data_IF_047992525457
#
_entry.id   IF_047992525457
#
_cell.length_a   1.000
_cell.length_b   1.000
_cell.length_c   1.000
_cell.angle_alpha   90.00
_cell.angle_beta   90.00
_cell.angle_gamma   90.00
#
_symmetry.space_group_name_H-M   'P 1'
#
loop_
_entity.id
_entity.type
_entity.pdbx_description
1 polymer ?
#
# COMPACT_ATOMS: atom_id res chain seq x y z
N UNK A 1 -47.98 10.08 37.79
CA UNK A 1 -46.45 8.73 38.32
C UNK A 1 -46.38 8.36 36.93
N UNK A 2 -47.68 8.37 35.73
CA UNK A 2 -47.19 7.87 34.51
C UNK A 2 -45.75 8.58 33.91
N UNK A 3 -45.83 10.34 33.91
CA UNK A 3 -45.35 11.02 33.61
C UNK A 3 -43.79 10.83 33.83
N UNK A 4 -43.35 10.29 35.09
CA UNK A 4 -42.22 10.53 35.72
C UNK A 4 -41.22 9.23 35.21
N UNK A 5 -42.31 8.00 34.81
CA UNK A 5 -41.68 6.94 34.06
C UNK A 5 -41.55 7.30 32.85
N UNK A 6 -42.14 8.13 31.75
CA UNK A 6 -41.82 7.99 30.56
C UNK A 6 -40.30 9.08 30.23
N UNK A 7 -40.24 10.06 31.14
CA UNK A 7 -39.20 11.14 31.76
C UNK A 7 -37.84 10.37 31.67
N UNK A 8 -37.83 9.23 33.01
CA UNK A 8 -36.75 8.42 32.92
C UNK A 8 -35.88 7.50 31.96
N UNK A 9 -37.08 6.85 30.97
CA UNK A 9 -36.89 6.13 29.51
C UNK A 9 -36.01 6.75 28.90
N UNK A 10 -36.61 8.33 28.80
CA UNK A 10 -36.29 8.79 27.24
C UNK A 10 -34.79 9.94 27.95
N UNK A 11 -34.37 10.09 29.52
CA UNK A 11 -33.25 10.22 29.76
C UNK A 11 -32.21 9.17 29.75
N UNK A 12 -32.77 8.32 30.44
CA UNK A 12 -31.69 6.83 30.04
C UNK A 12 -31.40 6.46 28.63
N UNK A 13 -32.45 6.76 27.97
CA UNK A 13 -31.77 6.59 26.43
C UNK A 13 -31.32 7.23 25.55
N UNK A 14 -31.43 9.00 25.60
CA UNK A 14 -30.56 9.90 25.21
C UNK A 14 -28.65 9.39 25.78
N UNK A 15 -28.67 8.92 27.27
CA UNK A 15 -27.42 8.56 28.50
C UNK A 15 -26.69 7.43 27.14
N UNK A 16 -27.41 6.72 26.87
CA UNK A 16 -27.28 5.49 26.66
C UNK A 16 -26.56 5.70 24.77
N UNK A 17 -27.41 6.51 23.96
CA UNK A 17 -26.57 6.93 23.47
C UNK A 17 -25.45 7.48 22.97
N UNK A 18 -25.42 8.63 24.07
CA UNK A 18 -24.20 9.46 24.40
C UNK A 18 -22.61 8.56 24.82
N UNK A 19 -22.86 7.47 25.62
CA UNK A 19 -22.30 6.66 26.04
C UNK A 19 -21.81 5.59 24.55
N UNK A 20 -22.95 5.70 23.77
CA UNK A 20 -22.48 4.80 22.38
C UNK A 20 -22.04 5.24 21.11
N UNK A 21 -21.70 6.78 21.33
CA UNK A 21 -21.49 7.91 20.81
C UNK A 21 -20.09 8.26 21.16
N UNK A 22 -19.18 6.72 20.91
CA UNK A 22 -17.38 7.02 21.04
C UNK A 22 -17.27 7.97 19.71
N UNK A 23 -16.53 9.14 19.82
CA UNK A 23 -16.09 9.81 18.89
C UNK A 23 -14.31 8.97 18.46
N UNK A 24 -15.08 8.01 17.49
CA UNK A 24 -13.82 7.01 16.52
C UNK A 24 -13.17 8.29 15.91
N UNK A 25 -12.22 8.87 16.29
CA UNK A 25 -11.03 9.65 15.91
C UNK A 25 -10.54 9.04 14.41
N UNK A 26 -10.92 9.25 12.97
CA UNK A 26 -10.49 8.33 12.48
C UNK A 26 -9.19 9.54 11.39
N UNK A 27 -8.19 9.76 12.13
CA UNK A 27 -7.53 11.07 11.82
C UNK A 27 -6.33 10.05 12.38
N UNK A 28 -5.83 8.76 11.12
CA UNK A 28 -4.36 8.45 10.74
C UNK A 28 -3.30 9.10 11.19
N UNK A 29 -3.02 10.12 11.03
CA UNK A 29 -1.94 11.37 11.23
C UNK A 29 -1.98 11.73 12.70
N UNK A 30 -0.63 12.43 13.23
CA UNK A 30 -0.46 13.02 14.30
C UNK A 30 -1.22 14.96 13.68
N UNK A 31 -2.42 14.97 14.21
CA UNK A 31 -3.29 16.19 14.16
C UNK A 31 -2.67 17.41 15.05
N UNK A 32 -1.25 16.76 15.64
CA UNK A 32 -0.84 18.17 16.73
C UNK A 32 0.51 18.14 15.83
N UNK A 33 1.39 19.15 16.04
CA UNK A 33 2.62 19.55 15.66
C UNK A 33 3.19 20.63 16.27
N UNK A 34 4.45 20.53 17.07
CA UNK A 34 4.89 22.10 17.11
C UNK A 34 6.05 22.33 16.05
N UNK A 35 6.44 23.75 15.95
CA UNK A 35 7.18 24.52 15.18
C UNK A 35 8.48 23.63 15.37
N UNK A 36 8.81 23.13 14.23
CA UNK A 36 10.14 22.48 13.47
C UNK A 36 9.58 21.13 13.89
N UNK A 37 8.69 20.27 14.07
CA UNK A 37 8.18 19.04 13.83
C UNK A 37 8.52 18.55 12.55
N UNK A 38 7.84 17.23 12.16
CA UNK A 38 7.57 16.61 10.87
C UNK A 38 6.24 16.18 10.81
N UNK A 39 6.02 16.56 9.89
CA UNK A 39 4.36 16.27 9.59
C UNK A 39 4.55 15.57 8.35
N UNK A 40 3.71 13.83 7.86
CA UNK A 40 4.02 13.06 6.96
C UNK A 40 2.10 14.04 6.56
N UNK A 41 2.09 14.10 4.95
CA UNK A 41 0.82 14.04 4.47
C UNK A 41 0.53 13.22 3.06
N UNK A 42 -0.39 12.79 3.11
CA UNK A 42 -0.87 11.88 2.01
C UNK A 42 -1.24 12.87 0.77
N UNK A 43 -0.67 12.96 -0.92
CA UNK A 43 -0.94 13.96 -1.60
C UNK A 43 -2.44 13.67 -2.54
N UNK A 44 -2.72 12.17 -2.62
CA UNK A 44 -3.55 11.38 -3.35
C UNK A 44 -3.29 10.60 -4.19
N UNK A 45 -3.92 9.83 -4.39
CA UNK A 45 -3.75 8.05 -5.45
C UNK A 45 -2.79 9.01 -6.79
N UNK A 46 -2.97 7.55 -7.36
CA UNK A 46 -1.58 7.67 -8.83
C UNK A 46 -2.42 7.19 -9.92
N UNK A 47 -3.72 7.02 -9.85
CA UNK A 47 -4.58 5.87 -10.19
C UNK A 47 -4.60 6.91 -11.97
N UNK A 48 -5.50 6.27 -13.29
CA UNK A 48 -5.32 6.12 -14.38
C UNK A 48 -5.62 7.42 -14.80
N UNK A 49 -6.56 8.32 -14.64
CA UNK A 49 -6.14 9.70 -14.88
C UNK A 49 -5.41 10.24 -15.20
N UNK A 50 -4.17 9.97 -14.40
CA UNK A 50 -2.98 10.34 -14.80
C UNK A 50 -1.86 9.32 -15.45
N UNK A 51 -1.90 8.38 -16.02
CA UNK A 51 -0.93 7.75 -16.57
C UNK A 51 -0.31 8.00 -17.47
N UNK A 52 0.03 9.47 -18.19
CA UNK A 52 0.08 10.79 -18.80
C UNK A 52 0.77 11.10 -17.82
N UNK A 53 0.51 11.57 -16.13
CA UNK A 53 0.96 13.03 -15.82
C UNK A 53 2.60 12.13 -15.34
N UNK A 54 3.64 13.55 -15.21
CA UNK A 54 4.97 13.00 -14.92
C UNK A 54 5.27 13.02 -13.55
N UNK A 55 5.92 12.24 -13.31
CA UNK A 55 5.94 11.80 -11.72
C UNK A 55 6.02 12.77 -10.90
N UNK A 56 5.32 13.15 -10.22
CA UNK A 56 5.38 14.13 -9.55
C UNK A 56 7.22 14.35 -8.70
N UNK A 57 7.66 15.62 -8.67
CA UNK A 57 8.83 15.58 -8.60
C UNK A 57 9.38 16.39 -7.23
N UNK A 58 9.85 16.43 -6.84
CA UNK A 58 10.00 16.92 -5.16
C UNK A 58 9.76 18.26 -5.31
N UNK A 59 10.80 18.66 -6.49
CA UNK A 59 10.81 20.61 -6.89
C UNK A 59 9.44 21.38 -6.97
N UNK A 60 8.65 19.91 -7.78
CA UNK A 60 7.31 20.39 -8.36
C UNK A 60 5.90 21.11 -7.48
N UNK A 61 6.40 20.47 -5.65
CA UNK A 61 5.44 20.73 -4.93
C UNK A 61 5.92 22.08 -4.58
N UNK A 62 4.92 23.11 -3.52
CA UNK A 62 5.09 24.05 -2.74
C UNK A 62 4.46 23.96 -1.30
N UNK A 63 4.14 23.61 -0.53
CA UNK A 63 3.81 23.37 0.87
C UNK A 63 3.76 24.65 1.96
N UNK A 64 2.46 24.91 2.01
CA UNK A 64 2.42 26.50 2.89
C UNK A 64 2.08 25.91 4.26
N UNK A 65 2.31 26.52 5.51
CA UNK A 65 1.37 26.39 6.37
C UNK A 65 0.99 27.88 7.07
N UNK A 66 -0.45 27.67 6.95
CA UNK A 66 -1.20 28.83 7.65
C UNK A 66 -1.25 28.65 9.01
N UNK A 67 -0.82 29.77 10.30
CA UNK A 67 -1.28 29.46 11.28
C UNK A 67 -2.31 30.25 11.62
N UNK A 68 -3.29 29.55 12.97
CA UNK A 68 -4.21 30.33 13.91
C UNK A 68 -4.30 31.98 14.08
N UNK A 69 -3.37 32.86 13.66
CA UNK A 69 -3.03 34.17 13.46
C UNK A 69 -3.41 34.43 12.25
N UNK A 70 -3.50 33.62 10.88
CA UNK A 70 -3.67 33.53 9.82
C UNK A 70 -2.43 33.98 8.81
N UNK A 71 -1.18 34.36 9.83
CA UNK A 71 0.23 33.90 8.96
C UNK A 71 0.40 32.78 8.28
N UNK A 72 0.65 32.95 7.17
CA UNK A 72 1.44 31.75 6.18
C UNK A 72 2.88 31.49 5.67
N UNK A 73 3.62 30.67 6.06
CA UNK A 73 4.84 30.35 5.90
C UNK A 73 5.26 29.31 5.27
N UNK A 74 6.09 29.49 4.05
CA UNK A 74 6.65 28.24 3.72
C UNK A 74 7.39 27.32 4.23
N UNK A 75 7.36 26.13 4.32
CA UNK A 75 7.62 24.70 4.81
C UNK A 75 8.60 23.80 4.04
N UNK A 76 9.54 23.24 4.42
CA UNK A 76 9.89 22.69 3.84
C UNK A 76 9.73 20.91 3.15
N UNK A 77 9.64 20.86 2.10
CA UNK A 77 9.36 19.49 1.47
C UNK A 77 10.64 18.52 1.98
N UNK A 78 11.25 17.86 2.48
CA UNK A 78 11.78 16.67 3.16
C UNK A 78 12.31 15.73 2.13
N UNK A 79 11.30 14.77 1.96
CA UNK A 79 11.11 13.75 1.37
C UNK A 79 9.65 13.56 0.65
N UNK A 80 9.67 13.36 -1.01
CA UNK A 80 8.52 12.49 -1.21
C UNK A 80 8.53 11.27 -2.20
N UNK A 81 7.46 10.58 -1.78
CA UNK A 81 7.62 9.17 -2.16
C UNK A 81 6.58 8.48 -2.28
N UNK A 82 6.08 7.46 -3.27
CA UNK A 82 4.98 6.92 -3.80
C UNK A 82 4.76 5.61 -2.28
N UNK A 83 3.85 5.54 -1.82
CA UNK A 83 3.61 3.88 -1.49
C UNK A 83 2.36 3.17 -2.18
N UNK A 84 2.84 1.86 -1.85
CA UNK A 84 2.06 1.37 -2.84
C UNK A 84 1.17 0.39 -2.05
N UNK A 85 -0.49 -0.25 -2.00
CA UNK A 85 -0.61 -1.27 -1.00
C UNK A 85 -0.10 -2.37 -1.38
N UNK A 86 0.25 -3.65 -0.28
CA UNK A 86 0.27 -4.79 -0.58
C UNK A 86 -0.19 -5.76 -1.68
N UNK A 87 0.69 -6.42 -2.31
CA UNK A 87 0.22 -6.65 -3.65
C UNK A 87 -0.97 -8.31 -2.96
N UNK A 88 -0.48 -8.26 -1.92
CA UNK A 88 -1.20 -9.59 -0.89
C UNK A 88 -2.38 -8.94 -0.31
N UNK A 89 -2.60 -7.69 -0.05
CA UNK A 89 -3.79 -7.11 0.57
C UNK A 89 -5.14 -7.84 -0.09
N UNK A 90 -5.88 -7.53 0.71
CA UNK A 90 -7.38 -7.91 -0.19
C UNK A 90 -7.97 -6.45 -0.76
N UNK A 91 -7.83 -5.79 -0.59
CA UNK A 91 -8.07 -4.85 -1.68
C UNK A 91 -7.72 -5.02 -3.23
N UNK A 92 -6.34 -5.54 -3.28
CA UNK A 92 -5.47 -5.67 -4.36
C UNK A 92 -5.75 -6.76 -4.96
N UNK A 93 -6.21 -8.09 -4.01
CA UNK A 93 -7.35 -8.94 -4.57
C UNK A 93 -8.67 -9.31 -5.11
N UNK A 94 -9.17 -8.31 -4.34
CA UNK A 94 -10.59 -8.25 -4.79
C UNK A 94 -10.83 -7.13 -5.63
N UNK A 95 -9.73 -5.92 -5.95
CA UNK A 95 -10.07 -5.31 -7.42
C UNK A 95 -9.51 -5.56 -8.81
N UNK A 96 -9.17 -7.52 -9.05
CA UNK A 96 -9.18 -8.01 -10.10
C UNK A 96 -10.37 -8.44 -10.85
N UNK A 97 -11.42 -8.49 -10.09
CA UNK A 97 -12.37 -9.51 -10.23
C UNK A 97 -13.37 -8.30 -10.69
N UNK A 98 -13.77 -8.96 -12.03
CA UNK A 98 -15.05 -8.16 -13.33
C UNK A 98 -16.05 -8.12 -12.87
N UNK A 99 -16.27 -9.50 -11.93
CA UNK A 99 -17.37 -10.11 -12.09
C UNK A 99 -18.28 -8.83 -10.63
N UNK A 100 -19.26 -8.35 -10.97
CA UNK A 100 -20.63 -8.01 -10.45
C UNK A 100 -20.92 -8.44 -9.22
N UNK A 101 -20.95 -7.85 -8.11
CA UNK A 101 -21.25 -7.67 -6.43
C UNK A 101 -20.27 -7.15 -5.87
N UNK A 102 -19.24 -7.04 -5.99
CA UNK A 102 -18.37 -6.86 -4.77
C UNK A 102 -18.42 -5.18 -4.68
N UNK A 103 -18.64 -4.47 -3.33
CA UNK A 103 -18.60 -2.96 -3.71
C UNK A 103 -17.08 -2.38 -4.03
N UNK A 104 -15.83 -3.24 -3.89
CA UNK A 104 -14.79 -3.12 -5.02
C UNK A 104 -14.57 -2.91 -6.07
N UNK A 105 -15.23 -3.76 -6.74
CA UNK A 105 -15.06 -3.93 -8.25
C UNK A 105 -15.21 -3.19 -8.99
N UNK A 106 -15.71 -1.31 -8.49
CA UNK A 106 -16.14 -0.19 -8.49
C UNK A 106 -14.71 0.93 -8.65
N UNK A 107 -13.87 0.31 -7.97
CA UNK A 107 -12.42 0.90 -7.37
C UNK A 107 -11.47 0.97 -8.21
N UNK A 108 -10.27 2.00 -9.19
CA UNK A 108 -9.63 1.38 -9.59
C UNK A 108 -8.65 0.95 -8.61
N UNK A 109 -8.05 0.23 -8.99
CA UNK A 109 -6.93 -0.79 -8.16
C UNK A 109 -5.83 0.64 -7.71
N UNK A 110 -5.75 1.28 -6.14
CA UNK A 110 -4.64 1.84 -5.87
C UNK A 110 -3.78 1.72 -6.47
N UNK A 111 -2.95 2.53 -7.64
CA UNK A 111 -1.98 2.08 -8.27
C UNK A 111 -0.85 2.68 -7.11
N UNK A 112 -1.27 2.87 -6.05
CA UNK A 112 -0.24 3.82 -5.13
C UNK A 112 -0.64 5.26 -4.41
N UNK A 113 -0.25 5.24 -3.28
CA UNK A 113 -0.20 6.94 -3.10
C UNK A 113 0.95 7.77 -2.70
N UNK A 114 0.84 8.88 -3.12
CA UNK A 114 2.22 10.27 -2.87
C UNK A 114 2.13 10.67 -1.49
N UNK A 115 2.97 10.18 -0.58
CA UNK A 115 3.33 10.75 0.94
C UNK A 115 4.59 11.83 0.90
N UNK A 116 4.23 13.06 1.25
CA UNK A 116 5.44 14.36 1.28
C UNK A 116 5.73 13.84 2.91
N UNK A 117 6.60 14.11 3.18
CA UNK A 117 7.09 14.29 4.27
C UNK A 117 7.64 15.68 4.90
N UNK A 118 7.15 16.72 5.22
CA UNK A 118 7.27 18.05 5.35
C UNK A 118 7.83 18.53 7.21
N UNK A 119 8.62 19.18 7.01
CA UNK A 119 9.15 19.81 8.14
C UNK A 119 8.69 21.32 8.49
N UNK A 120 8.58 21.57 9.23
CA UNK A 120 8.09 22.99 9.54
C UNK A 120 8.99 24.07 9.94
N UNK A 121 9.52 24.12 8.46
CA UNK A 121 10.91 25.01 8.90
C UNK A 121 11.11 25.50 7.56
N UNK A 122 11.09 26.37 7.31
CA UNK A 122 11.60 27.41 6.34
C UNK A 122 12.28 27.12 5.39
N UNK A 123 12.31 27.07 4.05
CA UNK A 123 12.58 26.13 2.93
C UNK A 123 14.29 26.93 2.96
N UNK A 124 14.17 28.24 2.73
CA UNK A 124 15.57 28.75 2.22
C UNK A 124 16.45 29.43 3.20
N UNK A 125 15.90 29.31 4.36
CA UNK A 125 16.53 29.74 6.13
C UNK A 125 16.93 28.82 6.38
N UNK A 126 16.52 28.01 6.17
CA UNK A 126 16.37 26.65 7.54
C UNK A 126 15.79 27.27 8.95
N UNK A 127 15.58 28.27 9.00
CA UNK A 127 14.60 28.66 10.38
C UNK A 127 13.62 28.07 10.66
N UNK A 128 13.31 28.30 11.96
CA UNK A 128 12.07 28.03 12.51
C UNK A 128 10.60 29.45 12.03
N UNK A 129 9.84 28.74 11.84
CA UNK A 129 8.66 29.28 11.39
C UNK A 129 7.87 29.72 12.60
N UNK A 130 7.56 31.24 12.85
CA UNK A 130 6.92 31.80 14.39
C UNK A 130 5.61 31.60 14.17
N UNK A 131 4.89 30.28 14.36
CA UNK A 131 3.62 29.50 13.83
C UNK A 131 3.05 30.23 15.41
N UNK A 132 2.24 30.61 15.29
CA UNK A 132 0.86 30.68 16.41
C UNK A 132 0.32 29.63 16.92
N UNK A 133 -0.20 29.65 18.64
CA UNK A 133 -0.45 28.34 18.84
C UNK A 133 -2.41 27.94 18.41
N UNK A 134 -2.70 27.18 18.20
CA UNK A 134 -3.88 26.76 17.90
C UNK A 134 -4.31 26.00 16.37
N UNK A 135 -5.20 26.39 15.73
CA UNK A 135 -5.88 25.38 14.84
C UNK A 135 -4.58 26.16 13.33
N UNK A 136 -4.31 25.86 12.47
CA UNK A 136 -3.39 25.54 11.44
C UNK A 136 -3.67 24.87 10.15
N UNK A 137 -3.59 25.22 8.89
CA UNK A 137 -3.84 24.19 8.25
C UNK A 137 -2.43 24.31 6.83
N UNK A 138 -2.12 23.41 6.47
CA UNK A 138 -1.06 22.82 5.34
C UNK A 138 -1.71 23.37 4.25
N UNK A 139 -1.47 23.70 2.90
CA UNK A 139 -2.01 23.91 1.56
C UNK A 139 -0.49 23.08 0.73
N UNK A 140 -1.15 22.77 -0.01
CA UNK A 140 -0.15 21.66 -0.75
C UNK A 140 -0.40 22.50 -2.55
N UNK A 141 0.40 22.91 -3.29
CA UNK A 141 -0.03 23.00 -4.58
C UNK A 141 1.32 22.08 -5.22
N UNK A 142 1.08 22.32 -7.00
CA UNK A 142 1.93 21.45 -7.58
C UNK A 142 1.65 21.97 -9.06
N UNK A 143 3.13 22.81 -9.77
CA UNK A 143 3.15 22.81 -11.04
C UNK A 143 2.61 22.05 -12.36
N UNK A 144 2.92 20.46 -11.83
CA UNK A 144 2.31 19.26 -12.67
C UNK A 144 0.93 19.10 -12.27
N UNK A 145 0.32 20.06 -12.06
CA UNK A 145 -1.32 19.57 -11.31
C UNK A 145 -1.11 18.05 -10.60
N UNK A 146 -1.78 18.34 -8.94
CA UNK A 146 -1.89 17.09 -8.15
C UNK A 146 -3.18 16.86 -8.39
N UNK A 147 -3.96 16.29 -8.93
CA UNK A 147 -5.43 16.63 -9.18
C UNK A 147 -6.20 16.39 -8.00
N UNK A 148 -6.74 17.56 -7.77
CA UNK A 148 -7.07 17.57 -6.04
C UNK A 148 -8.76 17.03 -6.26
N UNK A 149 -9.43 17.07 -7.87
CA UNK A 149 -10.75 17.32 -7.87
C UNK A 149 -11.44 15.52 -8.92
N UNK A 150 -10.71 14.68 -9.02
CA UNK A 150 -11.32 13.16 -9.35
C UNK A 150 -12.62 13.06 -8.56
N UNK A 151 -13.78 13.83 -8.56
CA UNK A 151 -15.24 13.28 -8.35
C UNK A 151 -15.25 12.19 -8.54
N UNK A 152 -15.73 11.22 -8.53
CA UNK A 152 -16.19 10.16 -9.09
C UNK A 152 -17.33 9.82 -8.86
N UNK A 153 -18.59 11.24 -9.54
CA UNK A 153 -19.74 11.04 -9.40
C UNK A 153 -20.80 10.27 -9.30
N UNK A 154 -20.39 9.30 -9.97
CA UNK A 154 -21.20 7.79 -10.21
C UNK A 154 -20.87 6.73 -9.58
N UNK A 155 -20.24 6.93 -8.53
CA UNK A 155 -19.88 5.69 -7.39
C UNK A 155 -20.66 5.80 -6.38
N UNK A 156 -21.72 5.12 -5.68
CA UNK A 156 -21.65 5.13 -4.94
C UNK A 156 -21.24 4.81 -3.19
N UNK A 157 -19.71 5.17 -3.67
CA UNK A 157 -19.19 6.03 -2.14
C UNK A 157 -18.01 7.35 -3.34
N UNK A 158 -18.21 8.04 -2.76
CA UNK A 158 -17.37 9.23 -2.97
C UNK A 158 -16.30 9.17 -2.44
N UNK A 159 -15.02 8.86 -3.10
CA UNK A 159 -13.60 9.18 -3.52
C UNK A 159 -13.83 10.87 -3.17
N UNK A 160 -13.37 11.21 -2.10
CA UNK A 160 -12.70 12.38 -2.36
C UNK A 160 -11.61 12.64 -1.65
N UNK A 161 -11.00 12.56 -2.67
CA UNK A 161 -9.49 12.72 -2.62
C UNK A 161 -9.25 14.27 -1.45
N UNK A 162 -8.89 14.25 -0.36
CA UNK A 162 -9.04 15.14 0.80
C UNK A 162 -8.21 16.64 -0.05
N UNK A 163 -8.83 17.82 0.43
CA UNK A 163 -8.42 19.20 -0.01
C UNK A 163 -7.27 19.44 0.62
N UNK A 164 -6.41 19.07 -0.72
CA UNK A 164 -4.71 19.65 -0.22
C UNK A 164 -5.03 21.10 -0.19
N UNK A 165 -5.75 21.92 -0.29
CA UNK A 165 -5.81 24.10 0.14
C UNK A 165 -5.78 23.50 1.75
N UNK A 166 -6.58 22.54 2.48
CA UNK A 166 -6.80 22.71 3.90
C UNK A 166 -6.52 21.75 4.87
N UNK A 167 -5.18 21.32 5.00
CA UNK A 167 -5.11 19.74 5.50
C UNK A 167 -4.70 20.17 6.97
N UNK A 168 -5.75 20.09 7.89
CA UNK A 168 -5.89 20.65 9.54
C UNK A 168 -4.44 19.80 10.02
N UNK A 169 -4.28 20.75 10.91
CA UNK A 169 -2.93 20.41 12.00
C UNK A 169 -3.01 21.39 13.09
N UNK A 170 -3.10 21.28 14.22
CA UNK A 170 -3.15 21.80 15.47
C UNK A 170 -2.01 22.52 16.01
N UNK A 171 -1.10 23.72 15.82
CA UNK A 171 0.16 23.64 16.29
C UNK A 171 0.00 24.10 18.20
N UNK A 172 0.71 23.13 18.46
CA UNK A 172 1.01 23.00 20.57
C UNK A 172 2.33 23.80 20.24
N UNK A 173 2.18 24.04 21.76
CA UNK A 173 3.33 25.04 22.76
C UNK A 173 4.55 24.12 22.08
N UNK A 174 5.53 24.82 22.14
CA UNK A 174 7.18 24.24 22.27
C UNK A 174 7.87 24.27 20.89
N UNK A 175 8.92 23.73 20.82
CA UNK A 175 9.69 23.56 19.54
C UNK A 175 10.11 22.39 19.64
N UNK A 176 9.49 21.58 18.18
CA UNK A 176 9.62 20.15 17.49
C UNK A 176 11.15 19.68 17.16
N UNK A 177 11.66 18.92 17.14
CA UNK A 177 12.85 18.18 16.05
C UNK A 177 13.08 17.93 15.06
N UNK A 178 12.86 17.83 13.98
CA UNK A 178 12.69 16.68 12.66
C UNK A 178 13.01 14.97 13.36
N UNK A 179 11.60 14.73 12.82
CA UNK A 179 11.46 13.06 13.53
C UNK A 179 12.60 12.59 12.36
N UNK A 180 13.40 11.61 13.23
CA UNK A 180 14.21 10.54 12.39
C UNK A 180 13.03 9.52 11.80
N UNK A 181 12.09 9.26 11.37
CA UNK A 181 11.13 8.42 10.66
C UNK A 181 11.05 7.28 11.19
N UNK A 182 10.32 7.26 12.59
CA UNK A 182 10.35 6.05 12.63
C UNK A 182 8.67 5.99 12.78
N UNK A 183 7.97 5.00 11.81
CA UNK A 183 7.16 4.21 11.18
C UNK A 183 5.96 4.88 10.60
N UNK A 184 5.32 5.10 9.42
CA UNK A 184 4.06 5.23 8.74
C UNK A 184 3.27 4.10 8.28
N UNK A 185 2.05 5.07 8.96
CA UNK A 185 0.87 3.57 8.26
C UNK A 185 0.00 4.60 7.77
N UNK A 186 -0.18 4.23 6.47
CA UNK A 186 -1.56 4.94 5.97
C UNK A 186 -2.68 4.30 6.25
N UNK A 187 -3.65 5.62 5.93
CA UNK A 187 -5.07 5.87 6.71
C UNK A 187 -5.73 5.38 5.24
N UNK A 188 -6.35 4.31 5.24
CA UNK A 188 -7.58 4.20 4.17
C UNK A 188 -8.78 3.58 5.02
N UNK A 189 -10.21 4.51 3.90
CA UNK A 189 -11.16 4.12 4.27
C UNK A 189 -11.57 2.91 4.61
N UNK A 190 -11.00 2.07 4.11
CA UNK A 190 -11.12 0.10 3.78
C UNK A 190 -11.22 -0.08 5.40
N UNK A 191 -11.91 -0.71 6.31
CA UNK A 191 -11.59 -1.02 7.12
C UNK A 191 -10.27 -1.59 7.12
N UNK A 192 -9.65 -1.48 8.35
CA UNK A 192 -8.01 -2.15 8.38
C UNK A 192 -7.37 -3.15 7.67
N UNK A 193 -8.62 -4.29 8.16
CA UNK A 193 -8.24 -5.46 7.59
C UNK A 193 -8.30 -5.79 6.10
N UNK A 194 -8.74 -4.83 5.66
CA UNK A 194 -8.33 -4.66 3.76
C UNK A 194 -7.10 -4.21 3.57
N UNK A 195 -6.21 -3.74 4.14
CA UNK A 195 -5.02 -3.44 3.85
C UNK A 195 -3.96 -4.41 4.47
N UNK A 196 -4.58 -5.33 5.59
CA UNK A 196 -3.64 -6.53 5.72
C UNK A 196 -3.40 -7.26 4.80
N UNK A 197 -2.24 -7.77 4.18
CA UNK A 197 -1.66 -8.91 3.83
C UNK A 197 -2.96 -10.01 3.54
N UNK A 198 -2.78 -10.88 2.60
CA UNK A 198 -4.27 -11.93 2.95
C UNK A 198 -3.27 -13.54 3.29
N UNK A 199 -3.22 -14.13 3.53
CA UNK A 199 -2.40 -15.44 3.89
C UNK A 199 -1.83 -15.89 2.74
N UNK A 200 -0.79 -15.89 2.76
CA UNK A 200 0.18 -15.83 1.41
C UNK A 200 1.44 -17.29 1.61
N UNK A 201 1.96 -17.99 0.54
CA UNK A 201 2.83 -18.41 0.51
C UNK A 201 4.08 -17.88 -0.46
N UNK A 202 5.17 -17.66 -0.09
CA UNK A 202 6.07 -16.94 -0.19
C UNK A 202 6.67 -17.86 -1.41
N UNK A 203 7.27 -17.84 -2.79
CA UNK A 203 8.09 -18.78 -3.45
C UNK A 203 8.86 -17.72 -4.10
N UNK A 204 10.55 -18.54 -3.70
CA UNK A 204 11.43 -17.75 -3.51
C UNK A 204 12.79 -18.77 -4.20
N UNK A 205 13.82 -18.19 -4.62
CA UNK A 205 14.74 -19.23 -4.91
C UNK A 205 15.35 -19.48 -3.78
N UNK A 206 16.19 -20.85 -3.71
CA UNK A 206 16.95 -21.24 -2.17
C UNK A 206 17.58 -20.76 -1.91
N UNK A 207 18.54 -20.16 -2.84
CA UNK A 207 20.09 -19.50 -2.83
C UNK A 207 20.22 -18.39 -3.78
N UNK A 208 21.48 -18.01 -3.64
CA UNK A 208 21.61 -16.84 -4.41
C UNK A 208 22.30 -17.14 -5.59
N UNK A 209 21.93 -16.98 -6.90
CA UNK A 209 22.92 -17.71 -7.95
C UNK A 209 24.07 -17.13 -7.96
N UNK A 210 24.95 -18.24 -9.08
CA UNK A 210 26.55 -17.63 -9.09
C UNK A 210 26.54 -16.32 -10.16
N UNK A 211 25.36 -16.59 -11.28
CA UNK A 211 25.56 -15.78 -12.71
C UNK A 211 23.80 -15.10 -12.34
N UNK A 212 23.52 -13.31 -12.80
CA UNK A 212 22.44 -13.42 -13.42
C UNK A 212 21.53 -14.30 -14.06
N UNK A 213 20.27 -14.06 -13.74
CA UNK A 213 19.09 -14.69 -14.53
C UNK A 213 17.74 -14.06 -14.91
N UNK A 214 16.89 -14.69 -16.08
CA UNK A 214 15.89 -14.28 -16.19
C UNK A 214 14.18 -14.37 -15.30
N UNK A 215 14.68 -15.47 -15.10
CA UNK A 215 13.83 -15.18 -14.05
C UNK A 215 13.25 -16.93 -13.68
N UNK A 216 12.21 -17.02 -13.99
CA UNK A 216 11.58 -18.75 -13.47
C UNK A 216 10.22 -19.28 -13.74
N UNK A 217 10.29 -20.08 -14.11
CA UNK A 217 8.51 -21.19 -14.15
C UNK A 217 8.14 -21.88 -13.04
N UNK A 218 6.71 -22.20 -12.69
CA UNK A 218 6.57 -23.08 -11.41
C UNK A 218 4.91 -23.46 -11.90
N UNK A 219 4.95 -25.20 -11.41
CA UNK A 219 3.86 -25.36 -11.38
C UNK A 219 3.36 -25.96 -10.04
N UNK A 220 1.90 -25.29 -10.12
CA UNK A 220 0.96 -25.95 -8.22
C UNK A 220 0.24 -26.81 -9.12
N UNK A 221 -0.35 -27.69 -8.02
CA UNK A 221 -1.38 -28.51 -7.83
C UNK A 221 -2.23 -27.66 -6.54
N UNK A 222 -3.28 -27.52 -6.43
CA UNK A 222 -3.75 -27.15 -5.12
C UNK A 222 -5.28 -27.69 -5.33
N UNK A 223 -5.75 -28.59 -3.84
CA UNK A 223 -7.27 -28.87 -3.92
C UNK A 223 -7.92 -27.77 -3.79
N UNK A 224 -8.97 -27.53 -4.68
CA UNK A 224 -10.19 -26.71 -4.52
C UNK A 224 -11.18 -26.41 -3.07
N UNK A 225 -11.40 -27.20 -2.68
CA UNK A 225 -12.44 -27.57 -1.36
C UNK A 225 -10.98 -27.05 -0.10
N UNK A 226 -9.97 -27.14 0.07
CA UNK A 226 -9.47 -26.68 0.98
C UNK A 226 -9.39 -24.72 0.78
N UNK A 227 -9.76 -24.61 -0.32
CA UNK A 227 -9.10 -22.72 -0.53
C UNK A 227 -10.57 -22.42 -1.27
N UNK A 228 -11.74 -21.56 -0.15
CA UNK A 228 -12.64 -20.78 -0.85
C UNK A 228 -12.65 -20.30 -2.13
N UNK A 229 -11.64 -20.15 -2.05
CA UNK A 229 -11.10 -18.61 -3.29
C UNK A 229 -9.94 -19.70 -4.30
N UNK A 230 -10.26 -19.20 -5.72
CA UNK A 230 -9.07 -19.27 -6.16
C UNK A 230 -7.65 -18.87 -5.85
N UNK A 231 -6.55 -19.62 -6.11
CA UNK A 231 -5.27 -18.83 -5.70
C UNK A 231 -4.83 -18.33 -6.29
N UNK A 232 -4.32 -17.00 -6.20
CA UNK A 232 -3.77 -15.59 -7.07
C UNK A 232 -2.28 -15.72 -6.73
N UNK A 233 -1.32 -15.61 -7.92
CA UNK A 233 0.03 -15.31 -8.18
C UNK A 233 0.16 -13.58 -8.49
N UNK A 234 1.04 -13.35 -6.93
CA UNK A 234 1.09 -11.83 -7.22
C UNK A 234 2.89 -11.44 -6.66
N UNK A 235 3.19 -10.47 -7.32
CA UNK A 235 4.42 -9.83 -7.00
C UNK A 235 4.59 -9.57 -5.83
N UNK A 236 5.78 -9.87 -5.39
CA UNK A 236 6.18 -10.18 -3.84
C UNK A 236 6.77 -8.98 -3.61
N UNK A 237 6.79 -7.75 -4.45
CA UNK A 237 7.34 -6.30 -4.30
C UNK A 237 6.96 -5.56 -5.46
N UNK A 238 6.68 -4.25 -5.55
CA UNK A 238 6.20 -3.38 -6.43
C UNK A 238 8.05 -3.01 -7.24
N UNK A 239 8.60 -4.08 -7.73
CA UNK A 239 9.59 -3.68 -9.04
C UNK A 239 8.91 -3.66 -10.50
N UNK A 240 9.14 -2.42 -10.97
CA UNK A 240 8.27 -2.19 -12.24
C UNK A 240 9.33 -3.03 -13.54
N UNK A 241 10.66 -3.57 -13.17
CA UNK A 241 10.85 -4.62 -14.43
C UNK A 241 10.40 -5.48 -14.24
N UNK A 242 9.44 -6.06 -13.33
CA UNK A 242 8.64 -8.00 -13.18
C UNK A 242 7.80 -7.70 -13.50
N UNK A 243 7.78 -8.83 -14.47
CA UNK A 243 6.40 -9.01 -15.17
C UNK A 243 6.21 -10.77 -14.63
N UNK A 244 5.12 -10.75 -13.99
CA UNK A 244 4.52 -12.27 -13.44
C UNK A 244 3.13 -12.32 -14.14
N UNK A 245 3.23 -13.51 -14.63
CA UNK A 245 2.08 -13.99 -15.42
C UNK A 245 1.59 -15.41 -14.51
N UNK A 246 0.50 -15.93 -14.58
CA UNK A 246 -0.18 -17.00 -14.27
C UNK A 246 -1.28 -17.37 -14.99
N UNK A 247 -1.65 -18.40 -14.78
CA UNK A 247 -2.79 -19.30 -15.55
C UNK A 247 -3.32 -20.41 -14.72
N UNK A 248 -4.67 -20.47 -14.77
CA UNK A 248 -5.34 -21.68 -13.67
C UNK A 248 -5.95 -22.50 -14.81
N UNK A 249 -6.15 -24.02 -14.21
CA UNK A 249 -7.05 -24.83 -15.02
C UNK A 249 -7.56 -25.81 -14.03
N UNK A 250 -8.45 -26.18 -13.61
CA UNK A 250 -9.29 -27.21 -12.95
C UNK A 250 -8.70 -28.59 -14.18
N UNK A 251 -8.46 -29.26 -13.29
CA UNK A 251 -8.58 -30.87 -13.43
C UNK A 251 -9.25 -31.71 -13.48
N UNK A 252 -10.25 -31.52 -13.21
CA UNK A 252 -11.76 -31.85 -13.11
C UNK A 252 -12.27 -33.22 -12.19
N UNK A 253 -11.14 -33.21 -11.26
CA UNK A 253 -11.19 -34.66 -9.85
C UNK A 253 -10.84 -33.27 -8.49
N UNK A 254 -11.19 -32.28 -8.31
CA UNK A 254 -11.26 -31.42 -7.29
C UNK A 254 -10.31 -30.70 -7.30
N UNK A 255 -9.07 -31.02 -7.81
CA UNK A 255 -7.62 -29.74 -7.90
C UNK A 255 -7.57 -28.99 -9.08
N UNK A 256 -6.77 -27.85 -8.75
CA UNK A 256 -6.71 -27.26 -9.61
C UNK A 256 -5.39 -26.82 -9.88
N UNK A 257 -5.00 -26.83 -11.17
CA UNK A 257 -3.45 -26.71 -11.46
C UNK A 257 -3.19 -25.12 -11.91
N UNK A 258 -2.16 -24.56 -10.75
CA UNK A 258 -1.70 -23.12 -11.60
C UNK A 258 -0.20 -23.26 -12.21
N UNK A 259 -0.08 -22.64 -13.25
CA UNK A 259 1.28 -22.36 -13.92
C UNK A 259 1.86 -21.07 -14.01
N UNK A 260 2.78 -20.24 -12.94
CA UNK A 260 3.53 -18.80 -12.47
C UNK A 260 4.27 -19.20 -13.06
N UNK A 261 4.57 -17.94 -13.92
CA UNK A 261 6.00 -17.29 -14.59
C UNK A 261 6.40 -15.98 -14.08
N UNK A 262 7.48 -15.65 -14.03
CA UNK A 262 8.29 -14.56 -13.24
C UNK A 262 9.30 -14.45 -13.67
N UNK A 263 9.36 -13.01 -14.53
CA UNK A 263 10.36 -13.18 -15.53
C UNK A 263 10.86 -10.99 -15.35
N UNK A 264 12.21 -11.34 -15.53
CA UNK A 264 12.91 -9.42 -15.93
C UNK A 264 13.76 -10.25 -17.32
N UNK A 265 13.56 -9.27 -18.31
CA UNK A 265 14.17 -9.13 -19.66
C UNK A 265 15.39 -9.07 -19.46
N UNK A 266 15.90 -8.03 -18.39
CA UNK A 266 16.95 -7.43 -18.47
C UNK A 266 17.79 -8.00 -16.82
N UNK A 267 17.13 -8.84 -16.60
CA UNK A 267 17.31 -9.89 -15.16
C UNK A 267 17.48 -9.36 -14.05
N UNK A 268 17.44 -10.45 -13.29
CA UNK A 268 17.23 -10.91 -11.62
C UNK A 268 19.02 -10.43 -11.01
N UNK A 269 19.55 -9.52 -10.51
CA UNK A 269 20.95 -9.66 -9.52
C UNK A 269 20.98 -10.98 -9.23
N UNK A 270 22.36 -11.26 -8.77
CA UNK A 270 22.91 -11.98 -7.63
C UNK A 270 23.17 -11.45 -6.09
N UNK A 271 22.71 -10.50 -6.25
CA UNK A 271 22.72 -8.98 -5.10
C UNK A 271 21.44 -8.32 -4.31
N UNK A 272 21.04 -7.93 -3.28
CA UNK A 272 20.17 -7.30 -3.06
C UNK A 272 20.65 -6.24 -2.46
N UNK A 273 21.73 -6.13 -2.93
CA UNK A 273 22.70 -4.45 -2.38
C UNK A 273 21.80 -3.42 -3.54
N UNK A 274 21.35 -2.25 -2.70
CA UNK A 274 21.62 -0.78 -3.18
C UNK A 274 22.60 -0.13 -3.22
N UNK A 275 22.90 -0.22 -4.87
CA UNK A 275 23.79 0.47 -5.04
C UNK A 275 24.14 1.42 -4.05
N UNK A 276 24.66 2.31 -3.35
CA UNK A 276 25.02 3.04 -2.66
C UNK A 276 25.15 4.16 -4.12
N UNK A 277 24.10 5.68 -3.63
CA UNK A 277 24.52 6.69 -4.99
C UNK A 277 23.71 6.28 -6.37
N UNK A 278 23.17 4.90 -6.75
CA UNK A 278 22.31 4.84 -7.99
C UNK A 278 20.67 4.64 -7.38
N UNK A 279 20.22 5.40 -8.33
CA UNK A 279 18.85 5.76 -8.32
C UNK A 279 18.07 3.87 -8.68
N UNK A 280 16.60 3.67 -8.58
CA UNK A 280 16.44 2.44 -8.92
C UNK A 280 16.38 2.56 -10.61
N UNK A 281 16.55 3.99 -11.27
CA UNK A 281 16.65 4.20 -12.45
C UNK A 281 18.04 3.61 -13.13
N UNK A 282 19.31 3.54 -12.43
CA UNK A 282 20.59 3.09 -12.98
C UNK A 282 20.82 1.64 -12.75
N UNK A 283 19.66 0.89 -12.73
CA UNK A 283 20.35 -0.31 -12.46
C UNK A 283 19.99 -1.09 -14.00
N UNK A 284 19.73 -0.24 -14.63
CA UNK A 284 19.90 -0.32 -16.21
C UNK A 284 18.22 -1.32 -16.46
N UNK A 285 17.69 -1.34 -15.82
CA UNK A 285 16.25 -2.14 -15.83
C UNK A 285 16.31 -3.37 -15.08
N UNK A 286 17.61 -3.75 -14.96
CA UNK A 286 17.81 -5.26 -14.10
C UNK A 286 16.95 -5.00 -12.35
N UNK A 287 16.88 -5.93 -12.02
CA UNK A 287 16.14 -6.44 -10.56
C UNK A 287 17.10 -6.75 -9.56
N UNK A 288 16.84 -6.18 -7.97
CA UNK A 288 17.75 -7.16 -7.03
C UNK A 288 17.32 -8.61 -7.37
N UNK A 289 17.79 -8.90 -6.46
CA UNK A 289 17.75 -10.77 -6.37
C UNK A 289 16.55 -11.10 -5.55
N UNK A 290 15.84 -10.55 -4.28
CA UNK A 290 14.83 -10.37 -4.05
C UNK A 290 13.33 -9.86 -4.58
N UNK A 291 13.68 -9.18 -5.76
CA UNK A 291 12.85 -9.53 -6.65
C UNK A 291 12.14 -10.40 -7.59
N UNK A 292 12.69 -11.27 -7.77
CA UNK A 292 12.52 -13.30 -8.16
C UNK A 292 11.88 -13.85 -7.30
N UNK A 293 10.62 -12.97 -6.24
CA UNK A 293 10.12 -13.30 -5.46
C UNK A 293 8.30 -13.14 -5.61
N UNK A 294 7.72 -13.91 -5.28
CA UNK A 294 6.22 -14.08 -6.01
C UNK A 294 5.89 -14.49 -4.28
N UNK A 295 3.82 -14.32 -4.31
CA UNK A 295 3.44 -14.74 -3.26
C UNK A 295 1.93 -15.43 -3.60
N UNK A 296 1.67 -16.70 -3.82
CA UNK A 296 0.27 -16.83 -3.75
C UNK A 296 -0.29 -16.79 -2.43
N UNK A 297 -1.38 -16.05 -2.94
CA UNK A 297 -2.75 -15.73 -2.31
C UNK A 297 -4.07 -16.36 -2.31
N UNK A 298 -4.72 -16.26 -0.92
CA UNK A 298 -6.16 -16.50 -1.19
C UNK A 298 -7.00 -16.13 -0.03
N UNK A 299 -8.27 -15.76 -0.77
CA UNK A 299 -9.01 -15.23 0.93
C UNK A 299 -9.30 -16.06 2.09
N UNK A 300 -9.50 -15.93 3.00
CA UNK A 300 -9.60 -16.45 4.20
C UNK A 300 -11.23 -16.32 4.30
N UNK A 301 -11.91 -17.35 4.47
CA UNK A 301 -13.23 -17.24 4.96
C UNK A 301 -13.40 -18.39 5.73
N UNK A 302 -15.18 -18.76 6.58
CA UNK A 302 -15.68 -19.49 7.10
C UNK A 302 -15.47 -20.72 6.85
N UNK A 303 -15.01 -21.51 5.36
CA UNK A 303 -14.89 -22.02 4.77
C UNK A 303 -13.48 -22.54 4.28
N UNK A 304 -12.55 -21.93 4.09
CA UNK A 304 -10.95 -22.42 4.12
C UNK A 304 -10.92 -22.73 5.26
N UNK A 305 -9.90 -23.99 4.59
CA UNK A 305 -9.52 -25.39 6.45
C UNK A 305 -7.94 -25.01 6.06
N UNK A 306 -7.22 -24.19 5.16
CA UNK A 306 -6.00 -24.10 5.63
C UNK A 306 -5.49 -23.32 6.21
N UNK A 307 -4.50 -23.83 7.13
CA UNK A 307 -3.93 -23.32 8.31
C UNK A 307 -2.42 -23.43 8.38
N UNK A 308 -1.37 -22.54 9.09
CA UNK A 308 -0.19 -22.98 9.54
C UNK A 308 0.40 -23.86 9.12
N UNK A 309 -0.59 -25.38 9.58
CA UNK A 309 0.02 -26.34 9.95
C UNK A 309 -0.22 -27.28 9.18
N UNK A 310 -1.28 -26.90 7.82
CA UNK A 310 -1.49 -27.94 6.86
C UNK A 310 -1.27 -27.40 5.55
N UNK A 311 -0.79 -25.99 5.50
CA UNK A 311 -0.84 -25.63 4.05
C UNK A 311 -0.12 -26.62 2.80
N UNK A 312 1.28 -27.43 3.83
CA UNK A 312 1.81 -27.47 2.73
C UNK A 312 1.56 -29.37 1.86
N UNK A 313 0.12 -29.65 2.43
CA UNK A 313 -0.86 -30.72 1.81
C UNK A 313 -1.80 -29.95 0.89
N UNK A 314 -2.32 -29.10 1.17
CA UNK A 314 -3.57 -28.07 0.32
C UNK A 314 -2.72 -27.46 -0.94
N UNK A 315 -1.90 -27.52 -0.67
CA UNK A 315 -0.46 -26.73 -2.43
C UNK A 315 0.50 -27.32 -2.42
N UNK A 316 1.01 -27.95 -3.42
CA UNK A 316 2.27 -28.99 -3.75
C UNK A 316 2.96 -27.88 -5.45
N UNK A 317 4.06 -27.85 -5.11
CA UNK A 317 4.38 -27.12 -6.50
C UNK A 317 4.91 -28.82 -6.75
N UNK A 318 4.22 -28.75 -8.48
CA UNK A 318 4.89 -30.19 -8.91
C UNK A 318 5.72 -30.07 -10.05
N UNK A 319 6.22 -28.57 -10.32
CA UNK A 319 7.83 -28.59 -11.04
C UNK A 319 7.71 -26.81 -10.35
N UNK A 320 9.05 -26.36 -10.67
CA UNK A 320 9.70 -24.96 -10.77
C UNK A 320 10.93 -25.32 -10.64
N UNK A 321 11.56 -24.21 -11.82
CA UNK A 321 12.93 -24.00 -12.53
C UNK A 321 13.63 -22.71 -12.43
N UNK A 322 14.31 -22.04 -12.19
CA UNK A 322 14.70 -20.51 -12.61
C UNK A 322 16.03 -20.90 -13.76
N UNK A 323 15.48 -19.44 -14.94
CA UNK A 323 16.43 -19.66 -16.26
C UNK A 323 17.43 -18.54 -16.55
N UNK A 324 18.16 -18.60 -17.02
CA UNK A 324 19.49 -17.48 -17.26
C UNK A 324 18.92 -16.56 -18.22
N UNK A 325 19.67 -15.56 -18.70
CA UNK A 325 19.25 -14.52 -19.43
C UNK A 325 18.90 -15.42 -21.33
N UNK A 326 19.42 -16.53 -21.36
CA UNK A 326 19.34 -17.09 -22.25
C UNK A 326 18.59 -18.42 -22.61
N UNK A 327 17.71 -18.01 -21.75
CA UNK A 327 16.65 -19.29 -21.38
C UNK A 327 16.68 -20.82 -20.84
N UNK A 328 18.42 -20.91 -20.64
CA UNK A 328 18.34 -22.37 -19.88
C UNK A 328 18.33 -22.66 -18.53
N UNK A 329 18.06 -23.38 -18.43
CA UNK A 329 17.86 -24.25 -17.05
C UNK A 329 18.91 -23.57 -16.05
N UNK A 330 18.42 -23.17 -14.83
CA UNK A 330 20.10 -22.90 -13.66
C UNK A 330 19.86 -23.67 -13.15
N UNK A 331 21.51 -24.21 -13.00
CA UNK A 331 21.44 -25.33 -12.34
C UNK A 331 22.04 -25.10 -10.44
N UNK A 332 21.45 -25.77 -9.43
CA UNK A 332 22.24 -25.41 -7.98
C UNK A 332 20.97 -24.46 -7.14
N UNK A 333 19.99 -24.12 -8.28
CA UNK A 333 18.77 -22.99 -7.59
C UNK A 333 17.65 -23.95 -7.94
N UNK A 334 17.01 -23.88 -6.66
CA UNK A 334 15.53 -24.73 -6.57
C UNK A 334 14.81 -23.28 -5.87
N UNK A 335 13.38 -23.53 -6.65
CA UNK A 335 12.36 -22.95 -5.63
C UNK A 335 12.01 -23.44 -4.43
N UNK A 336 12.04 -22.48 -4.05
CA UNK A 336 11.76 -23.09 -2.13
C UNK A 336 10.12 -22.34 -1.99
N UNK A 337 9.32 -23.07 -0.94
CA UNK A 337 7.77 -22.29 -0.80
C UNK A 337 7.62 -22.28 0.76
N UNK A 338 7.40 -20.95 1.29
CA UNK A 338 7.40 -20.82 2.37
C UNK A 338 6.00 -19.99 3.29
N UNK A 339 5.50 -20.61 3.78
CA UNK A 339 4.24 -19.91 4.18
C UNK A 339 4.41 -18.14 5.06
N UNK A 340 4.06 -17.36 4.41
CA UNK A 340 4.10 -16.43 5.31
C UNK A 340 2.73 -15.74 5.86
N UNK A 341 2.94 -15.34 7.07
CA UNK A 341 1.68 -14.53 7.36
C UNK A 341 0.89 -13.54 6.86
#
# INVERSE_FOLDING_TARGET
MKIINKLRIVVLSGLITAFFSGCASMQSMSSYARTGDTVSIALGGTEESNALVEVLKKEDIAIIITDSSGNSFPVTLRKLFRVYPDHASQYVYDSWDDGASATSAYTPPLLGQWVAIVELVDPDTGLLPALAIGQAFLSVSSVGQIDQDVLYSNFQFSWENGSLGSIEVEIIAGQGAPSKLNYVEPISYDPVNAIEPLPQIIVAPSDIPLSEFAGGSFTFVYNQADFDTELKAVPANHDPNIQLMSSSIDLGDGTTQINVSILNPRGFLTTNKSVVGVSRIDLGGSSPFRSARFNLIWKKTAATIVTDQNWQNSIQMTSGSYIDLQGNLLVGINPVMKKVR
#
